data_IF_916509305431
#
_entry.id   IF_916509305431
#
_cell.length_a   1.000
_cell.length_b   1.000
_cell.length_c   1.000
_cell.angle_alpha   90.00
_cell.angle_beta   90.00
_cell.angle_gamma   90.00
#
_symmetry.space_group_name_H-M   'P 1'
#
loop_
_entity.id
_entity.type
_entity.pdbx_description
1 polymer ?
#
# COMPACT_ATOMS: atom_id res chain seq x y z
N UNK A 1 21.86 -7.01 0.73
CA UNK A 1 22.40 -6.45 1.73
C UNK A 1 23.95 -6.06 0.74
N UNK A 2 23.71 -4.92 0.75
CA UNK A 2 24.59 -3.92 -0.14
C UNK A 2 26.16 -3.79 0.53
N UNK A 3 27.21 -4.28 0.73
CA UNK A 3 28.72 -4.30 1.40
C UNK A 3 29.36 -3.22 0.23
N UNK A 4 29.63 -2.29 0.92
CA UNK A 4 30.51 -0.93 0.26
C UNK A 4 31.65 -1.17 1.27
N UNK A 5 32.88 -0.91 0.25
CA UNK A 5 34.24 -0.86 0.32
C UNK A 5 34.77 0.33 -0.09
N UNK A 6 35.59 1.20 0.62
CA UNK A 6 36.34 2.84 0.51
C UNK A 6 37.28 2.66 0.78
N UNK A 7 37.75 3.39 -0.43
CA UNK A 7 39.50 3.99 0.21
C UNK A 7 39.26 5.74 0.35
N UNK A 8 39.97 6.23 1.53
CA UNK A 8 39.98 7.93 1.80
C UNK A 8 39.56 8.52 0.42
N UNK A 9 39.33 9.60 0.67
CA UNK A 9 38.67 10.68 1.91
C UNK A 9 37.12 9.97 1.47
N UNK A 10 36.96 9.08 2.26
CA UNK A 10 34.94 8.78 1.47
C UNK A 10 34.65 8.74 3.54
N UNK A 11 33.34 8.91 3.49
CA UNK A 11 32.61 9.02 4.65
C UNK A 11 32.97 7.98 5.82
N UNK A 12 33.11 6.51 4.91
CA UNK A 12 33.44 5.11 6.06
C UNK A 12 34.73 5.46 6.43
N UNK A 13 36.02 6.75 6.25
CA UNK A 13 36.68 6.58 6.90
C UNK A 13 36.81 7.46 8.40
N UNK A 14 35.50 8.35 8.60
CA UNK A 14 35.04 8.95 9.66
C UNK A 14 34.59 7.48 10.26
N UNK A 15 33.71 6.82 10.15
CA UNK A 15 33.42 5.82 10.90
C UNK A 15 34.42 4.74 11.47
N UNK A 16 35.26 4.21 10.66
CA UNK A 16 36.67 3.50 11.19
C UNK A 16 37.50 4.24 12.15
N UNK A 17 37.65 5.15 11.81
CA UNK A 17 38.09 6.51 12.76
C UNK A 17 37.32 6.38 14.30
N UNK A 18 36.24 6.35 14.44
CA UNK A 18 35.15 6.47 15.24
C UNK A 18 35.44 5.12 15.82
N UNK A 19 34.90 3.86 15.11
CA UNK A 19 35.50 2.16 15.68
C UNK A 19 36.76 2.12 16.52
N UNK A 20 37.88 2.81 16.31
CA UNK A 20 39.13 2.88 16.32
C UNK A 20 39.11 3.62 17.79
N UNK A 21 38.84 4.99 17.55
CA UNK A 21 38.73 5.66 18.86
C UNK A 21 37.72 5.32 19.99
N UNK A 22 36.82 4.82 19.50
CA UNK A 22 36.14 4.38 20.88
C UNK A 22 36.33 3.29 21.15
N UNK A 23 36.35 2.48 20.65
CA UNK A 23 36.18 0.95 20.60
C UNK A 23 37.53 0.14 20.49
N UNK A 24 38.94 0.27 19.70
CA UNK A 24 40.12 -0.17 18.88
C UNK A 24 39.88 -1.30 18.38
N UNK A 25 39.18 -0.71 17.55
CA UNK A 25 38.35 -2.02 16.79
C UNK A 25 38.31 -1.56 14.95
N UNK A 26 38.21 -2.49 14.07
CA UNK A 26 38.23 -2.19 12.46
C UNK A 26 36.92 -2.92 11.99
N UNK A 27 36.49 -1.80 11.51
CA UNK A 27 35.18 -2.13 10.71
C UNK A 27 35.17 -3.13 9.38
N UNK A 28 34.68 -4.07 9.74
CA UNK A 28 34.42 -5.18 8.66
C UNK A 28 33.45 -4.87 7.52
N UNK A 29 32.03 -4.49 8.03
CA UNK A 29 31.25 -4.13 7.22
C UNK A 29 30.23 -2.64 7.67
N UNK A 30 30.14 -2.25 6.27
CA UNK A 30 29.20 -1.01 6.45
C UNK A 30 27.60 -1.02 6.11
N UNK A 31 26.72 -0.55 6.92
CA UNK A 31 25.40 -1.32 7.01
C UNK A 31 24.95 0.19 6.55
N UNK A 32 23.70 0.68 6.10
CA UNK A 32 22.88 1.89 5.87
C UNK A 32 21.58 0.91 6.35
N UNK A 33 21.09 1.73 7.20
CA UNK A 33 19.59 1.20 8.40
C UNK A 33 18.58 2.41 7.41
N UNK A 34 17.31 1.48 7.55
CA UNK A 34 16.01 2.09 7.15
C UNK A 34 15.05 1.20 7.86
N UNK A 35 14.03 1.74 8.83
CA UNK A 35 13.64 3.17 8.34
C UNK A 35 13.40 3.73 9.78
N UNK A 36 14.28 4.46 10.29
CA UNK A 36 14.29 6.05 11.03
C UNK A 36 14.14 6.71 10.40
N UNK A 37 13.38 7.76 11.05
CA UNK A 37 13.32 9.49 10.19
C UNK A 37 14.41 9.91 9.59
N UNK A 38 15.69 9.22 10.38
CA UNK A 38 16.88 9.74 9.75
C UNK A 38 17.58 8.53 9.26
N UNK A 39 18.00 8.67 8.38
CA UNK A 39 19.12 8.17 7.90
C UNK A 39 20.71 7.61 8.53
N UNK A 40 20.54 6.37 8.83
CA UNK A 40 21.97 6.24 9.46
C UNK A 40 22.65 4.92 8.88
N UNK A 41 24.31 5.70 9.26
CA UNK A 41 25.33 4.71 8.54
C UNK A 41 26.09 3.96 9.90
N UNK A 42 26.13 2.82 9.77
CA UNK A 42 26.88 1.71 10.98
C UNK A 42 27.79 1.12 10.26
N UNK A 43 28.68 0.63 11.09
CA UNK A 43 29.97 -0.03 10.83
C UNK A 43 29.64 -1.38 12.09
N UNK A 44 29.88 -2.58 11.58
CA UNK A 44 30.20 -3.75 12.19
C UNK A 44 31.31 -3.85 12.78
N UNK A 45 31.36 -3.97 13.71
CA UNK A 45 33.19 -4.55 13.60
C UNK A 45 33.55 -6.16 14.01
N UNK A 46 35.03 -6.26 14.45
CA UNK A 46 35.24 -7.77 15.06
C UNK A 46 34.73 -8.35 15.87
N UNK A 47 34.18 -7.53 17.12
CA UNK A 47 33.77 -7.90 17.85
C UNK A 47 32.33 -7.94 18.28
N UNK A 48 31.68 -7.73 16.95
CA UNK A 48 29.72 -7.91 17.37
C UNK A 48 29.43 -6.56 17.24
N UNK A 49 30.15 -5.52 17.81
CA UNK A 49 29.25 -4.38 17.89
C UNK A 49 29.57 -2.99 16.98
N UNK A 50 28.30 -2.47 16.84
CA UNK A 50 27.39 -1.52 15.30
C UNK A 50 27.97 -0.23 16.25
N UNK A 51 28.71 0.35 15.31
CA UNK A 51 29.00 2.00 15.35
C UNK A 51 28.19 3.08 14.39
N UNK A 52 27.38 3.57 14.73
CA UNK A 52 26.69 4.57 14.27
C UNK A 52 27.00 5.83 14.01
N UNK A 53 26.34 6.52 12.74
CA UNK A 53 26.38 7.94 12.59
C UNK A 53 25.42 8.21 11.53
N UNK A 54 24.60 9.17 12.21
CA UNK A 54 23.50 9.86 11.12
C UNK A 54 24.01 10.85 10.33
N UNK A 55 23.16 10.21 9.04
CA UNK A 55 23.41 11.20 7.87
C UNK A 55 22.68 12.46 7.94
N UNK A 56 22.97 13.33 7.37
CA UNK A 56 22.33 14.77 7.09
C UNK A 56 21.45 14.24 5.29
N UNK A 57 20.58 14.98 5.49
CA UNK A 57 20.43 14.96 3.59
C UNK A 57 21.31 15.63 3.05
N UNK A 58 21.83 16.62 3.47
CA UNK A 58 23.11 17.15 2.57
C UNK A 58 23.90 16.15 2.08
N UNK A 59 24.16 15.34 2.97
CA UNK A 59 25.36 14.37 2.60
C UNK A 59 25.35 13.17 1.95
N UNK A 60 24.00 12.98 2.01
CA UNK A 60 23.24 11.67 1.08
C UNK A 60 23.28 11.56 -0.33
N UNK A 61 22.83 12.85 -0.90
CA UNK A 61 22.51 13.72 -2.28
C UNK A 61 23.81 13.26 -3.04
N UNK A 62 25.01 13.82 -2.79
CA UNK A 62 26.66 14.06 -3.45
C UNK A 62 27.00 12.15 -3.54
N UNK A 63 26.91 11.41 -2.09
CA UNK A 63 26.88 10.53 -2.44
C UNK A 63 26.71 9.17 -3.00
N UNK A 64 25.04 9.31 -2.99
CA UNK A 64 24.40 8.44 -4.18
C UNK A 64 24.87 8.92 -5.46
N UNK A 65 24.95 10.44 -5.53
CA UNK A 65 25.66 10.68 -7.12
C UNK A 65 26.66 10.26 -7.94
N UNK A 66 27.67 10.01 -6.63
CA UNK A 66 29.20 9.58 -7.32
C UNK A 66 28.60 7.92 -7.42
N UNK A 67 27.67 6.95 -6.27
CA UNK A 67 27.52 5.85 -6.50
C UNK A 67 27.42 5.32 -7.77
N UNK A 68 26.03 6.08 -7.96
CA UNK A 68 25.07 5.99 -9.46
C UNK A 68 26.79 5.96 -10.42
N UNK A 69 27.55 7.38 -10.42
CA UNK A 69 28.46 7.47 -11.67
C UNK A 69 29.85 6.44 -11.51
N UNK A 70 30.27 5.74 -10.35
CA UNK A 70 30.78 5.12 -9.91
C UNK A 70 30.33 3.17 -10.64
N UNK A 71 29.62 2.75 -10.43
CA UNK A 71 29.18 1.56 -10.85
C UNK A 71 28.50 1.90 -12.13
N UNK A 72 28.11 2.87 -12.59
CA UNK A 72 28.05 3.03 -14.01
C UNK A 72 29.24 2.89 -14.83
N UNK A 73 30.56 3.44 -14.30
CA UNK A 73 32.18 3.35 -14.77
C UNK A 73 32.84 2.43 -14.94
N UNK A 74 31.83 1.29 -13.91
CA UNK A 74 32.77 0.04 -13.85
C UNK A 74 31.74 -0.94 -14.75
N UNK A 75 30.39 -0.62 -14.60
CA UNK A 75 29.59 -1.46 -15.68
C UNK A 75 29.71 -1.40 -16.56
N UNK A 76 30.55 -0.34 -17.35
CA UNK A 76 30.92 0.35 -19.07
C UNK A 76 32.64 -0.29 -18.54
N UNK A 77 33.62 -0.49 -18.13
CA UNK A 77 34.42 -0.93 -17.98
C UNK A 77 34.14 -2.45 -18.44
N UNK A 78 33.39 -3.37 -17.38
CA UNK A 78 33.09 -4.35 -17.67
C UNK A 78 32.56 -5.06 -18.72
N UNK A 79 31.81 -4.81 -19.50
CA UNK A 79 31.47 -4.57 -20.47
C UNK A 79 32.10 -4.29 -21.69
N UNK A 80 33.70 -3.62 -21.33
CA UNK A 80 34.98 -3.21 -22.04
C UNK A 80 35.60 -4.78 -22.23
N UNK A 81 35.55 -4.96 -20.86
CA UNK A 81 36.82 -6.50 -20.70
C UNK A 81 36.47 -8.03 -20.96
N UNK A 82 35.28 -7.82 -21.18
CA UNK A 82 34.96 -9.38 -20.96
C UNK A 82 35.19 -10.25 -20.30
N UNK A 83 35.51 -10.03 -19.01
CA UNK A 83 35.91 -10.85 -17.74
C UNK A 83 34.94 -11.79 -17.12
N UNK A 84 34.38 -12.83 -17.06
CA UNK A 84 33.80 -13.38 -15.84
C UNK A 84 34.41 -13.70 -14.37
N UNK A 85 33.89 -13.29 -13.61
CA UNK A 85 34.47 -12.81 -12.00
C UNK A 85 34.05 -14.36 -11.30
N UNK A 86 35.12 -14.73 -10.53
CA UNK A 86 35.23 -15.96 -9.32
C UNK A 86 34.94 -15.50 -8.52
N UNK A 87 34.02 -16.14 -7.53
CA UNK A 87 33.85 -15.71 -6.05
C UNK A 87 34.08 -17.00 -5.17
N UNK A 88 34.66 -17.22 -4.53
CA UNK A 88 34.92 -17.97 -3.78
C UNK A 88 34.47 -17.87 -2.32
N UNK A 89 33.71 -18.80 -1.52
CA UNK A 89 34.12 -19.42 -0.04
C UNK A 89 33.92 -18.29 0.68
N UNK A 90 32.70 -19.06 1.38
CA UNK A 90 32.40 -18.86 3.30
C UNK A 90 31.80 -20.30 3.57
N UNK A 91 32.33 -20.43 4.05
CA UNK A 91 32.52 -22.17 4.78
C UNK A 91 31.45 -22.04 6.23
N UNK A 92 30.99 -22.93 6.38
CA UNK A 92 29.57 -23.33 7.09
C UNK A 92 30.16 -23.17 8.63
N UNK A 93 29.33 -22.60 9.66
CA UNK A 93 29.63 -23.05 11.36
C UNK A 93 28.10 -23.77 11.62
N UNK A 94 29.49 -24.50 12.32
CA UNK A 94 28.00 -25.77 13.04
C UNK A 94 27.36 -25.59 14.26
N UNK A 95 26.00 -25.46 14.21
CA UNK A 95 25.09 -25.44 15.77
C UNK A 95 24.38 -26.48 15.42
N UNK A 96 24.68 -27.12 17.06
CA UNK A 96 23.75 -28.22 17.63
C UNK A 96 22.41 -27.57 17.94
N UNK A 97 21.40 -29.04 18.07
CA UNK A 97 19.81 -28.99 18.53
C UNK A 97 19.05 -28.51 17.53
N UNK A 98 18.80 -29.15 16.53
CA UNK A 98 17.30 -29.54 16.26
C UNK A 98 16.20 -28.90 16.20
N UNK A 99 16.58 -27.12 16.15
CA UNK A 99 15.12 -26.45 15.98
C UNK A 99 15.30 -26.00 14.00
N UNK A 100 15.16 -27.31 13.41
CA UNK A 100 14.55 -26.48 12.03
C UNK A 100 13.83 -24.99 11.91
N UNK A 101 14.14 -24.31 11.16
CA UNK A 101 13.49 -22.99 11.12
C UNK A 101 13.13 -22.97 9.42
N UNK A 102 11.51 -22.90 9.37
CA UNK A 102 10.97 -23.09 8.63
C UNK A 102 10.49 -21.34 7.34
N UNK A 103 10.84 -21.41 6.60
CA UNK A 103 10.52 -20.19 5.91
C UNK A 103 8.73 -20.49 5.36
N UNK A 104 7.84 -19.80 6.24
CA UNK A 104 6.36 -19.99 5.96
C UNK A 104 6.02 -18.97 4.61
N UNK A 105 5.67 -20.12 3.62
CA UNK A 105 5.21 -19.45 1.99
C UNK A 105 3.94 -19.11 1.88
N UNK A 106 3.32 -18.04 1.06
CA UNK A 106 1.49 -18.35 0.81
C UNK A 106 1.27 -17.59 -0.40
N UNK A 107 -0.26 -17.88 -0.68
CA UNK A 107 0.04 -17.10 -2.34
C UNK A 107 0.14 -15.28 -2.05
N UNK A 108 0.05 -14.59 -0.63
CA UNK A 108 0.19 -13.50 -0.30
C UNK A 108 1.46 -12.84 0.03
N UNK A 109 2.59 -14.21 0.41
CA UNK A 109 3.68 -13.90 1.18
C UNK A 109 4.81 -14.89 -0.22
N UNK A 110 4.80 -14.91 -1.16
CA UNK A 110 5.79 -15.81 -2.16
C UNK A 110 7.35 -15.75 -1.64
N UNK A 111 8.20 -16.87 -1.90
CA UNK A 111 9.72 -16.50 -1.59
C UNK A 111 10.13 -16.63 -2.51
N UNK A 112 11.43 -16.13 -2.35
CA UNK A 112 12.76 -15.80 -2.95
C UNK A 112 13.83 -15.86 -2.54
N UNK A 113 14.97 -16.91 -3.56
CA UNK A 113 16.09 -17.10 -2.53
C UNK A 113 16.91 -17.25 -3.64
N UNK A 114 18.41 -16.35 -3.86
CA UNK A 114 19.42 -17.04 -4.32
C UNK A 114 20.39 -18.24 -4.58
N UNK A 115 20.71 -18.46 -5.53
CA UNK A 115 21.09 -20.05 -6.31
C UNK A 115 21.99 -19.89 -6.42
N UNK A 116 23.16 -18.77 -6.28
CA UNK A 116 24.59 -18.33 -6.66
C UNK A 116 25.46 -19.57 -6.52
N UNK A 117 25.90 -20.86 -7.66
CA UNK A 117 27.07 -21.29 -7.21
C UNK A 117 26.25 -22.95 -7.13
N UNK A 118 24.66 -23.23 -7.62
CA UNK A 118 24.36 -23.84 -7.04
C UNK A 118 23.87 -24.73 -8.42
N UNK A 119 24.40 -25.98 -8.78
CA UNK A 119 23.92 -26.89 -10.04
C UNK A 119 22.12 -26.90 -10.54
N UNK A 120 22.02 -27.92 -9.16
CA UNK A 120 21.08 -28.41 -9.30
C UNK A 120 20.25 -28.26 -7.93
N UNK A 121 18.86 -27.95 -8.07
CA UNK A 121 18.15 -27.95 -6.54
C UNK A 121 16.66 -28.75 -7.05
N UNK A 122 16.66 -29.28 -5.31
CA UNK A 122 15.57 -30.54 -5.59
C UNK A 122 14.83 -30.17 -4.07
N UNK A 123 13.55 -30.62 -4.72
CA UNK A 123 12.67 -30.79 -3.13
C UNK A 123 12.60 -31.94 -2.76
N UNK A 124 12.58 -31.60 -1.34
CA UNK A 124 12.54 -33.11 0.07
C UNK A 124 11.63 -32.66 0.30
N UNK A 125 10.68 -33.71 0.95
CA UNK A 125 9.28 -33.21 1.81
C UNK A 125 9.70 -33.66 2.93
N UNK A 126 9.35 -32.96 4.21
CA UNK A 126 9.70 -32.93 5.47
C UNK A 126 8.50 -33.51 5.94
N UNK A 127 7.07 -33.62 5.82
CA UNK A 127 6.05 -34.17 5.87
C UNK A 127 5.20 -33.08 5.92
N UNK A 128 3.76 -33.51 6.80
CA UNK A 128 2.70 -32.40 7.46
C UNK A 128 3.07 -32.03 8.84
N UNK A 129 2.59 -30.91 9.17
CA UNK A 129 3.03 -30.04 10.64
C UNK A 129 1.93 -31.18 11.79
N UNK A 130 1.01 -32.19 11.39
CA UNK A 130 0.63 -33.00 12.17
C UNK A 130 1.47 -34.41 12.53
N UNK A 131 2.93 -34.51 11.61
CA UNK A 131 3.68 -35.91 11.19
C UNK A 131 2.94 -36.44 10.19
N UNK A 132 2.05 -36.10 9.39
CA UNK A 132 1.22 -36.43 7.97
C UNK A 132 2.33 -36.86 7.29
N UNK A 133 2.59 -37.54 6.21
CA UNK A 133 3.60 -37.97 4.98
C UNK A 133 2.89 -37.05 3.88
N UNK A 134 4.18 -36.31 2.98
CA UNK A 134 3.85 -35.49 1.95
C UNK A 134 4.08 -36.21 1.01
N UNK A 135 3.92 -36.22 -0.21
CA UNK A 135 4.51 -36.94 -1.39
C UNK A 135 5.41 -35.94 -2.14
N UNK A 136 6.49 -35.82 -2.38
CA UNK A 136 7.08 -35.26 -3.44
C UNK A 136 6.78 -34.42 -4.63
N UNK A 137 5.94 -35.27 -5.57
CA UNK A 137 4.56 -34.70 -6.57
C UNK A 137 3.66 -33.73 -5.74
N UNK A 138 3.07 -34.17 -4.68
CA UNK A 138 2.01 -33.32 -4.21
C UNK A 138 2.92 -31.56 -3.83
N UNK A 139 3.97 -31.81 -3.50
CA UNK A 139 4.66 -30.52 -3.15
C UNK A 139 5.05 -29.46 -4.45
N UNK A 140 5.62 -30.38 -5.47
CA UNK A 140 5.82 -30.02 -6.65
C UNK A 140 4.57 -29.50 -7.36
N UNK A 141 3.41 -30.26 -7.27
CA UNK A 141 1.82 -29.57 -7.66
C UNK A 141 1.28 -28.02 -7.06
N UNK A 142 2.00 -28.52 -5.45
CA UNK A 142 1.19 -26.79 -4.74
C UNK A 142 2.03 -25.66 -4.95
N UNK A 143 3.61 -26.26 -5.54
CA UNK A 143 4.28 -25.14 -5.65
C UNK A 143 4.45 -24.78 -7.49
N UNK A 144 4.18 -25.46 -8.15
CA UNK A 144 4.55 -25.43 -9.84
C UNK A 144 6.00 -24.70 -10.29
N UNK A 145 6.83 -25.31 -10.10
CA UNK A 145 8.45 -25.54 -9.48
C UNK A 145 9.28 -26.56 -9.58
N UNK A 146 8.42 -27.71 -9.41
CA UNK A 146 9.63 -29.03 -9.87
C UNK A 146 8.87 -29.87 -10.61
N UNK A 147 9.62 -30.63 -11.64
CA UNK A 147 8.74 -32.03 -12.05
C UNK A 147 8.41 -32.80 -11.34
N UNK A 148 8.57 -33.94 -11.84
CA UNK A 148 8.14 -35.07 -11.10
C UNK A 148 9.02 -35.86 -10.20
N UNK A 149 10.12 -35.74 -10.91
CA UNK A 149 11.39 -35.73 -10.20
C UNK A 149 11.82 -35.03 -9.11
N UNK A 150 11.26 -34.08 -8.27
CA UNK A 150 11.54 -33.32 -7.80
C UNK A 150 12.59 -31.95 -8.14
N UNK A 151 13.02 -31.94 -9.32
CA UNK A 151 14.16 -31.11 -9.56
C UNK A 151 13.07 -29.59 -10.19
N UNK A 152 13.60 -28.95 -8.96
CA UNK A 152 13.14 -27.93 -9.10
C UNK A 152 13.38 -26.64 -10.37
N UNK A 153 12.53 -26.33 -11.02
CA UNK A 153 12.31 -25.19 -12.52
C UNK A 153 12.91 -23.91 -11.99
N UNK A 154 14.26 -23.86 -12.15
CA UNK A 154 14.81 -22.58 -12.25
C UNK A 154 14.02 -21.37 -13.17
N UNK A 155 13.25 -20.72 -12.11
CA UNK A 155 12.32 -19.47 -13.76
C UNK A 155 14.39 -18.75 -13.50
N UNK A 156 14.38 -18.48 -14.44
CA UNK A 156 15.39 -17.67 -14.72
C UNK A 156 15.05 -16.36 -14.92
N UNK A 157 14.97 -15.73 -13.76
CA UNK A 157 13.88 -14.32 -14.00
C UNK A 157 15.18 -13.46 -13.93
N UNK A 158 16.48 -12.93 -14.81
CA UNK A 158 17.21 -12.18 -14.07
C UNK A 158 16.73 -10.42 -13.69
N UNK A 159 16.42 -10.52 -12.46
CA UNK A 159 16.48 -9.09 -11.58
C UNK A 159 17.74 -9.02 -11.50
N UNK A 160 18.37 -8.13 -12.16
CA UNK A 160 19.55 -7.50 -11.93
C UNK A 160 20.96 -8.44 -11.89
N UNK A 161 20.87 -9.40 -12.65
CA UNK A 161 21.71 -10.17 -12.76
C UNK A 161 21.97 -11.35 -12.38
N UNK A 162 21.08 -12.05 -11.09
CA UNK A 162 21.19 -12.53 -10.19
C UNK A 162 20.37 -13.74 -10.53
N UNK A 163 20.33 -15.39 -10.58
CA UNK A 163 19.69 -16.30 -10.53
C UNK A 163 18.97 -16.87 -9.08
N UNK A 164 17.83 -16.89 -9.20
CA UNK A 164 16.61 -17.10 -8.24
C UNK A 164 16.09 -18.62 -8.05
N UNK A 165 15.59 -18.91 -7.10
CA UNK A 165 14.18 -19.81 -6.77
C UNK A 165 13.46 -19.15 -6.46
N UNK A 166 12.06 -18.87 -7.13
CA UNK A 166 10.56 -18.59 -6.94
C UNK A 166 10.00 -19.42 -6.69
N UNK A 167 9.46 -19.43 -5.44
CA UNK A 167 8.79 -20.46 -4.52
C UNK A 167 7.09 -19.65 -4.32
N UNK A 168 5.97 -19.92 -5.17
CA UNK A 168 4.87 -19.39 -5.05
C UNK A 168 3.94 -20.87 -5.13
N UNK A 169 2.89 -20.80 -4.26
CA UNK A 169 1.85 -21.72 -4.36
C UNK A 169 0.73 -21.56 -5.61
N UNK A 170 0.58 -22.44 -6.16
CA UNK A 170 -0.58 -22.58 -7.60
C UNK A 170 -1.77 -22.04 -6.83
N UNK A 171 -2.64 -21.30 -7.48
CA UNK A 171 -3.93 -21.00 -6.90
C UNK A 171 -4.50 -22.09 -6.74
N UNK A 172 -5.34 -21.54 -5.38
CA UNK A 172 -6.29 -22.38 -4.24
C UNK A 172 -7.84 -23.09 -4.82
N UNK A 173 -7.73 -23.05 -5.87
CA UNK A 173 -8.90 -23.79 -6.82
C UNK A 173 -8.30 -25.10 -7.51
N UNK A 174 -6.70 -25.27 -7.52
CA UNK A 174 -6.47 -26.69 -7.60
C UNK A 174 -5.65 -27.51 -6.98
N UNK A 175 -5.68 -27.03 -5.14
CA UNK A 175 -5.32 -27.58 -4.12
C UNK A 175 -6.16 -28.31 -3.37
N UNK A 176 -5.77 -29.94 -3.16
CA UNK A 176 -6.83 -30.43 -2.08
C UNK A 176 -6.70 -29.59 -0.86
N UNK A 177 -7.80 -29.81 -0.15
CA UNK A 177 -8.08 -28.93 1.28
C UNK A 177 -7.15 -29.46 2.35
N UNK A 178 -6.34 -29.08 2.33
CA UNK A 178 -4.90 -29.52 3.37
C UNK A 178 -5.32 -28.71 4.90
N UNK A 179 -5.67 -29.72 5.99
CA UNK A 179 -5.21 -29.04 7.23
C UNK A 179 -4.34 -28.56 7.81
N UNK A 180 -3.26 -29.05 7.47
CA UNK A 180 -1.94 -28.87 7.98
C UNK A 180 -1.07 -28.62 7.27
N UNK A 181 -0.09 -27.69 7.63
CA UNK A 181 1.06 -27.07 7.40
C UNK A 181 2.01 -28.28 6.14
N UNK A 182 2.42 -28.07 4.97
CA UNK A 182 2.85 -28.73 4.29
C UNK A 182 4.73 -28.33 4.35
N UNK A 183 5.69 -29.11 5.06
CA UNK A 183 6.32 -29.01 4.99
C UNK A 183 7.90 -29.79 4.24
N UNK A 184 8.55 -28.80 3.78
CA UNK A 184 9.78 -29.14 2.62
C UNK A 184 11.09 -28.47 2.77
N UNK A 185 11.99 -29.08 2.03
CA UNK A 185 13.50 -28.61 2.01
C UNK A 185 13.75 -27.88 0.11
N UNK A 186 14.00 -27.30 0.06
CA UNK A 186 15.09 -26.79 -1.09
C UNK A 186 16.54 -27.57 -1.22
N UNK A 187 16.85 -28.84 -1.49
CA UNK A 187 18.46 -29.09 -1.92
C UNK A 187 19.28 -28.57 -2.97
N UNK A 188 20.26 -27.69 -2.78
CA UNK A 188 21.19 -27.78 -3.73
C UNK A 188 22.72 -27.95 -3.42
N UNK A 189 23.03 -28.91 -4.61
CA UNK A 189 24.47 -29.07 -4.82
C UNK A 189 25.03 -28.07 -5.15
N UNK A 190 26.24 -27.52 -4.79
CA UNK A 190 27.61 -26.39 -4.96
C UNK A 190 28.44 -27.10 -5.79
N UNK A 191 29.00 -25.90 -6.57
CA UNK A 191 30.34 -26.18 -7.41
C UNK A 191 30.93 -26.99 -7.07
N UNK A 192 31.72 -27.39 -5.82
CA UNK A 192 33.03 -28.06 -4.86
C UNK A 192 32.12 -29.60 -4.30
N UNK A 193 31.27 -29.78 -4.32
CA UNK A 193 30.52 -30.69 -3.39
C UNK A 193 29.90 -30.50 -2.21
N UNK A 194 29.60 -29.43 -2.03
CA UNK A 194 29.00 -28.55 -0.30
C UNK A 194 27.14 -29.15 -0.89
N UNK A 195 26.56 -29.04 0.35
CA UNK A 195 25.35 -29.12 -0.11
C UNK A 195 24.29 -28.10 0.73
N UNK A 196 23.80 -26.85 0.15
CA UNK A 196 22.75 -26.21 0.88
C UNK A 196 21.09 -26.63 1.06
N UNK A 197 20.91 -26.53 2.42
CA UNK A 197 19.65 -26.82 2.49
C UNK A 197 18.99 -26.11 3.26
N UNK A 198 17.74 -25.19 2.45
CA UNK A 198 16.65 -24.93 2.82
C UNK A 198 15.35 -24.95 3.59
N UNK A 199 14.58 -24.99 4.57
CA UNK A 199 13.53 -25.34 4.65
C UNK A 199 12.66 -24.27 5.04
N UNK A 200 11.21 -24.84 4.61
CA UNK A 200 9.93 -24.19 4.21
C UNK A 200 8.86 -24.71 4.44
N UNK A 201 7.82 -24.01 4.82
CA UNK A 201 6.59 -24.46 4.94
C UNK A 201 5.65 -23.74 3.86
N UNK A 202 4.70 -24.61 3.24
CA UNK A 202 3.48 -23.99 2.92
C UNK A 202 2.12 -23.92 3.82
N UNK A 203 1.58 -22.94 4.39
CA UNK A 203 0.18 -23.05 4.66
C UNK A 203 -0.83 -22.90 3.43
N UNK A 204 -1.54 -24.07 3.71
CA UNK A 204 -2.48 -24.62 2.46
C UNK A 204 -3.93 -23.83 2.78
N UNK A 205 -3.95 -23.57 3.93
CA UNK A 205 -5.21 -22.98 4.41
C UNK A 205 -5.19 -21.91 4.89
N UNK A 206 -5.42 -20.46 4.76
CA UNK A 206 -5.25 -19.68 5.55
C UNK A 206 -5.79 -19.78 6.90
N UNK A 207 -4.95 -19.98 7.89
CA UNK A 207 -5.30 -20.00 9.02
C UNK A 207 -5.55 -18.61 9.31
N UNK A 208 -6.89 -18.51 8.96
CA UNK A 208 -7.52 -16.95 9.20
C UNK A 208 -7.20 -16.75 10.76
N UNK A 209 -5.83 -16.53 11.35
CA UNK A 209 -5.81 -15.63 12.39
C UNK A 209 -6.88 -15.55 13.28
N UNK A 210 -7.32 -15.62 14.08
CA UNK A 210 -8.86 -15.48 15.00
C UNK A 210 -9.20 -14.03 14.60
N UNK A 211 -9.55 -13.12 13.31
CA UNK A 211 -9.96 -11.99 13.24
C UNK A 211 -11.35 -12.34 13.59
N UNK A 212 -11.31 -10.62 14.07
CA UNK A 212 -13.24 -10.50 14.86
C UNK A 212 -13.68 -10.94 12.85
N UNK A 213 -14.65 -11.17 13.31
CA UNK A 213 -15.63 -10.77 12.35
C UNK A 213 -15.49 -9.10 11.67
N UNK A 214 -16.29 -8.90 10.29
CA UNK A 214 -16.17 -7.04 10.25
C UNK A 214 -17.43 -7.24 10.74
N UNK A 215 -17.56 -5.71 11.85
CA UNK A 215 -19.04 -4.78 12.04
C UNK A 215 -19.33 -3.83 10.76
N UNK A 216 -20.25 -4.18 10.13
CA UNK A 216 -20.35 -3.40 8.91
C UNK A 216 -21.44 -2.19 9.05
N UNK A 217 -21.20 -1.08 8.32
CA UNK A 217 -22.15 0.34 8.19
C UNK A 217 -22.13 0.80 7.40
N UNK A 218 -23.39 1.34 7.08
CA UNK A 218 -23.33 2.14 5.48
C UNK A 218 -24.41 3.06 5.51
N UNK A 219 -24.44 3.99 4.82
CA UNK A 219 -25.89 4.79 4.54
C UNK A 219 -26.97 4.34 3.97
N UNK A 220 -27.76 4.58 4.05
CA UNK A 220 -29.35 4.19 3.66
C UNK A 220 -29.28 4.13 2.18
N UNK A 221 -30.11 3.21 1.71
CA UNK A 221 -30.46 3.27 0.38
C UNK A 221 -29.61 3.42 -0.92
N UNK A 222 -27.88 2.58 -0.40
CA UNK A 222 -26.71 3.36 -1.25
C UNK A 222 -26.74 2.86 -2.82
N UNK A 223 -27.83 1.80 -2.98
CA UNK A 223 -28.26 2.04 -4.75
C UNK A 223 -28.32 3.74 -5.29
N UNK A 224 -28.88 4.58 -4.08
CA UNK A 224 -29.54 5.71 -5.07
C UNK A 224 -27.75 6.27 -5.36
N UNK A 225 -26.70 6.25 -4.59
CA UNK A 225 -25.40 6.86 -5.03
C UNK A 225 -25.17 6.90 -6.42
N UNK A 226 -25.00 7.93 -7.11
CA UNK A 226 -24.64 7.97 -8.62
C UNK A 226 -23.17 7.77 -8.41
N UNK A 227 -23.10 7.41 -9.72
CA UNK A 227 -21.61 7.13 -9.91
C UNK A 227 -20.75 8.01 -11.08
N UNK A 228 -20.59 9.37 -10.86
CA UNK A 228 -20.28 9.92 -11.95
C UNK A 228 -18.87 9.84 -12.28
N UNK A 229 -18.75 10.50 -13.49
CA UNK A 229 -17.16 10.79 -14.45
C UNK A 229 -16.41 11.88 -14.52
N UNK A 230 -15.42 12.39 -14.12
CA UNK A 230 -14.73 13.75 -14.79
C UNK A 230 -14.86 13.47 -16.04
N UNK A 231 -15.00 14.88 -16.49
CA UNK A 231 -15.34 15.14 -18.24
C UNK A 231 -14.05 16.34 -18.11
N UNK A 232 -13.74 17.05 -19.12
CA UNK A 232 -12.85 17.94 -19.87
C UNK A 232 -13.90 19.51 -19.36
N UNK A 233 -13.59 20.28 -19.13
CA UNK A 233 -14.06 21.38 -18.39
C UNK A 233 -12.83 22.58 -18.49
N UNK A 234 -13.18 23.62 -19.03
CA UNK A 234 -12.05 25.11 -18.76
C UNK A 234 -10.91 24.59 -19.16
N UNK A 235 -10.01 23.68 -20.23
CA UNK A 235 -8.49 23.14 -20.26
C UNK A 235 -8.48 22.32 -19.13
N UNK A 236 -9.03 21.77 -18.51
CA UNK A 236 -8.16 20.22 -17.54
C UNK A 236 -9.75 19.70 -17.30
N UNK A 237 -9.35 18.32 -16.82
CA UNK A 237 -10.66 17.61 -16.16
C UNK A 237 -11.69 18.72 -15.14
N UNK A 238 -12.98 18.33 -14.74
CA UNK A 238 -13.55 18.99 -14.10
C UNK A 238 -13.53 19.06 -13.20
N UNK A 239 -12.64 18.31 -12.00
CA UNK A 239 -12.27 18.42 -10.73
C UNK A 239 -12.86 17.25 -9.61
N UNK A 240 -12.33 16.01 -8.85
CA UNK A 240 -12.51 15.61 -8.12
C UNK A 240 -14.04 15.93 -6.79
N UNK A 241 -12.96 17.61 -6.48
CA UNK A 241 -14.33 17.76 -5.55
C UNK A 241 -15.82 18.25 -6.01
N UNK A 242 -16.23 19.31 -7.04
CA UNK A 242 -17.06 19.42 -7.37
C UNK A 242 -17.92 17.85 -7.73
N UNK A 243 -17.46 16.90 -8.25
CA UNK A 243 -17.87 15.89 -8.59
C UNK A 243 -18.41 15.05 -7.64
N UNK A 244 -17.39 14.75 -5.98
CA UNK A 244 -17.89 14.58 -5.26
C UNK A 244 -19.24 14.58 -4.75
N UNK A 245 -19.36 16.21 -4.59
CA UNK A 245 -20.42 16.72 -3.86
C UNK A 245 -21.76 16.73 -4.74
N UNK A 246 -21.40 16.53 -6.13
CA UNK A 246 -22.91 16.23 -7.07
C UNK A 246 -22.90 15.08 -6.87
N UNK A 247 -22.21 13.75 -6.61
CA UNK A 247 -22.81 12.53 -6.32
C UNK A 247 -23.30 12.62 -4.68
N UNK A 248 -22.71 13.05 -3.87
CA UNK A 248 -23.77 13.56 -2.34
C UNK A 248 -25.12 13.85 -2.81
N UNK A 249 -25.08 15.38 -3.78
CA UNK A 249 -26.60 16.31 -3.61
C UNK A 249 -27.42 15.16 -4.77
N UNK A 250 -26.91 14.48 -5.56
CA UNK A 250 -27.80 13.43 -6.54
C UNK A 250 -28.02 12.31 -5.60
N UNK A 251 -27.69 11.68 -4.45
CA UNK A 251 -28.03 10.77 -3.90
C UNK A 251 -29.20 11.38 -3.06
N UNK A 252 -29.00 12.35 -2.59
CA UNK A 252 -30.35 13.27 -1.44
C UNK A 252 -31.31 13.47 -2.67
N UNK A 253 -31.57 14.01 -3.60
CA UNK A 253 -32.61 14.30 -4.56
C UNK A 253 -33.26 13.29 -5.40
N UNK A 254 -32.30 12.32 -5.67
CA UNK A 254 -32.95 10.58 -5.75
C UNK A 254 -33.42 9.78 -4.73
N UNK A 255 -32.95 10.08 -3.54
CA UNK A 255 -33.50 9.80 -2.11
C UNK A 255 -35.57 10.18 -1.78
N UNK A 256 -35.15 11.94 -1.85
CA UNK A 256 -36.42 12.32 -2.30
C UNK A 256 -37.33 12.29 -3.25
N UNK A 257 -36.81 12.11 -4.51
CA UNK A 257 -38.01 11.49 -5.40
C UNK A 257 -38.61 10.31 -5.18
N UNK A 258 -37.96 9.29 -4.52
CA UNK A 258 -38.26 8.01 -4.04
C UNK A 258 -39.28 7.94 -2.65
N UNK A 259 -39.11 9.39 -2.38
CA UNK A 259 -40.50 9.33 -0.82
C UNK A 259 -39.14 8.63 0.14
N UNK A 260 -37.65 8.39 -0.09
CA UNK A 260 -37.07 7.86 1.14
C UNK A 260 -36.02 8.13 1.85
N UNK A 261 -35.97 10.09 1.64
CA UNK A 261 -35.40 11.13 2.34
C UNK A 261 -36.21 12.39 2.53
N UNK A 262 -35.56 13.51 2.94
CA UNK A 262 -35.95 14.60 3.55
C UNK A 262 -37.11 14.82 1.47
N UNK A 263 -38.01 15.67 1.84
CA UNK A 263 -38.45 15.94 0.17
C UNK A 263 -37.17 17.71 -0.32
N UNK A 264 -37.21 18.27 0.65
CA UNK A 264 -36.41 19.91 -0.01
C UNK A 264 -35.13 18.68 -0.90
N UNK A 265 -34.65 17.50 -0.46
CA UNK A 265 -33.74 16.83 -1.13
C UNK A 265 -34.29 16.98 -2.69
N UNK A 266 -35.18 17.08 -2.96
CA UNK A 266 -35.08 17.34 -4.72
C UNK A 266 -35.41 18.43 -5.08
N UNK A 267 -34.56 19.21 -4.98
CA UNK A 267 -34.83 21.13 -4.77
C UNK A 267 -32.88 21.21 -4.97
N UNK A 268 -32.10 19.84 -4.92
CA UNK A 268 -30.60 19.46 -5.19
C UNK A 268 -30.62 19.54 -6.37
N UNK A 269 -31.03 18.82 -7.59
CA UNK A 269 -31.29 18.87 -8.71
C UNK A 269 -32.20 19.39 -9.73
N UNK A 270 -32.03 20.33 -10.25
CA UNK A 270 -33.15 21.01 -11.16
C UNK A 270 -33.50 20.92 -12.60
N UNK A 271 -34.67 21.11 -13.45
CA UNK A 271 -34.80 20.83 -14.67
C UNK A 271 -34.48 21.62 -15.68
N UNK A 272 -33.67 22.59 -15.17
CA UNK A 272 -33.15 23.98 -16.11
C UNK A 272 -31.81 23.23 -16.29
N UNK A 273 -31.50 23.87 -17.79
CA UNK A 273 -30.30 23.70 -18.74
C UNK A 273 -28.83 23.21 -17.85
N UNK A 274 -29.34 23.39 -16.53
CA UNK A 274 -27.36 23.50 -15.81
C UNK A 274 -27.88 22.48 -14.42
N UNK A 275 -29.18 22.27 -14.77
CA UNK A 275 -29.42 21.39 -13.73
C UNK A 275 -29.91 21.99 -12.19
N UNK A 276 -29.23 23.32 -12.23
CA UNK A 276 -29.46 24.58 -10.72
C UNK A 276 -30.60 25.57 -10.41
N UNK A 277 -31.10 25.70 -11.57
CA UNK A 277 -32.72 26.65 -11.89
C UNK A 277 -33.60 25.59 -12.12
N UNK A 278 -34.70 26.34 -12.92
CA UNK A 278 -36.19 25.66 -12.71
C UNK A 278 -36.79 24.99 -11.90
N UNK A 279 -37.60 24.24 -12.29
CA UNK A 279 -38.95 23.30 -11.05
C UNK A 279 -37.82 22.05 -10.65
N UNK A 280 -38.16 21.57 -9.75
CA UNK A 280 -37.59 20.18 -8.64
C UNK A 280 -38.43 19.01 -9.33
N UNK A 281 -39.21 19.15 -10.13
CA UNK A 281 -39.59 17.78 -11.10
C UNK A 281 -38.35 16.24 -11.75
N UNK A 282 -37.34 17.47 -11.81
CA UNK A 282 -35.81 16.70 -12.39
C UNK A 282 -35.09 15.81 -11.59
N UNK A 283 -35.11 14.34 -11.34
CA UNK A 283 -34.21 13.38 -10.60
C UNK A 283 -32.78 13.51 -11.29
N UNK A 284 -32.03 13.70 -10.35
CA UNK A 284 -30.56 13.71 -10.53
C UNK A 284 -30.01 11.97 -11.29
N UNK A 285 -29.05 11.93 -12.25
CA UNK A 285 -29.59 10.89 -12.78
C UNK A 285 -28.76 9.95 -12.27
N UNK A 286 -28.57 8.84 -12.58
CA UNK A 286 -27.26 7.54 -11.73
C UNK A 286 -26.19 7.85 -12.52
N UNK A 287 -25.89 8.62 -13.33
CA UNK A 287 -25.08 8.40 -14.59
C UNK A 287 -24.38 10.19 -14.97
N UNK A 288 -23.30 10.75 -16.03
CA UNK A 288 -23.05 11.79 -16.71
C UNK A 288 -24.04 11.60 -17.67
N UNK A 289 -25.50 12.94 -17.87
CA UNK A 289 -25.68 13.22 -19.04
C UNK A 289 -25.49 14.80 -19.14
N UNK A 290 -25.44 15.56 -20.34
CA UNK A 290 -25.52 16.34 -20.61
C UNK A 290 -25.55 17.66 -19.53
N UNK A 291 -26.75 17.87 -18.67
CA UNK A 291 -26.94 18.50 -17.61
C UNK A 291 -26.71 18.05 -16.41
N UNK A 292 -26.17 16.96 -16.03
CA UNK A 292 -25.63 16.63 -14.78
C UNK A 292 -24.34 17.31 -15.10
N UNK A 293 -23.57 17.09 -16.60
CA UNK A 293 -22.40 17.75 -16.33
C UNK A 293 -22.27 19.27 -16.67
N UNK A 294 -22.92 19.99 -17.05
CA UNK A 294 -23.60 21.38 -17.03
C UNK A 294 -23.20 21.60 -15.34
N UNK A 295 -23.99 20.73 -14.11
CA UNK A 295 -24.55 20.79 -13.04
C UNK A 295 -23.37 20.46 -11.87
N UNK A 296 -22.51 19.51 -12.15
CA UNK A 296 -20.90 19.56 -11.92
C UNK A 296 -20.02 20.50 -12.28
N UNK A 297 -20.20 21.05 -13.21
CA UNK A 297 -19.18 22.87 -13.74
C UNK A 297 -19.88 24.04 -13.30
N UNK A 298 -21.11 23.98 -12.80
CA UNK A 298 -21.71 25.13 -11.72
C UNK A 298 -21.07 24.89 -10.57
N UNK A 299 -21.28 23.78 -9.88
CA UNK A 299 -20.40 22.70 -8.43
C UNK A 299 -18.40 23.40 -8.54
N UNK A 300 -18.31 23.21 -10.07
CA UNK A 300 -16.54 23.25 -10.21
C UNK A 300 -17.01 25.20 -9.88
N UNK A 301 -17.77 25.91 -10.35
CA UNK A 301 -16.97 27.51 -10.00
C UNK A 301 -17.17 27.38 -8.82
N UNK A 302 -18.49 27.30 -8.31
CA UNK A 302 -18.42 27.64 -6.80
C UNK A 302 -17.81 27.01 -6.06
N UNK A 303 -16.60 26.18 -6.23
CA UNK A 303 -15.77 25.31 -5.40
C UNK A 303 -14.42 26.32 -5.84
N UNK A 304 -14.73 27.13 -6.79
CA UNK A 304 -13.67 27.52 -7.25
C UNK A 304 -12.35 26.59 -7.73
N UNK A 305 -12.80 25.73 -9.01
CA UNK A 305 -11.88 24.46 -9.26
C UNK A 305 -10.68 25.07 -9.81
N UNK A 306 -9.94 24.54 -9.91
CA UNK A 306 -8.43 25.08 -10.96
C UNK A 306 -7.70 24.26 -11.69
N UNK A 307 -7.17 24.42 -12.84
CA UNK A 307 -6.49 23.54 -13.47
C UNK A 307 -4.99 23.36 -12.62
N UNK A 308 -4.49 22.22 -12.09
CA UNK A 308 -3.25 21.61 -11.94
C UNK A 308 -2.63 20.95 -12.90
N UNK A 309 -2.18 21.28 -14.09
CA UNK A 309 -2.25 20.35 -15.34
C UNK A 309 -3.16 19.97 -15.54
N UNK A 310 -3.23 18.72 -16.57
CA UNK A 310 -4.78 18.72 -16.90
C UNK A 310 -5.78 17.93 -15.32
N UNK A 311 -5.37 17.69 -14.51
CA UNK A 311 -6.36 17.54 -13.84
C UNK A 311 -6.84 18.72 -12.70
N UNK A 312 -8.35 18.94 -12.63
CA UNK A 312 -8.99 19.79 -12.21
C UNK A 312 -8.97 19.53 -10.26
N UNK A 313 -8.53 20.52 -9.56
CA UNK A 313 -7.87 20.77 -8.31
C UNK A 313 -8.68 21.29 -7.45
N UNK A 314 -9.12 21.05 -6.45
CA UNK A 314 -9.79 21.80 -5.11
C UNK A 314 -9.57 22.11 -3.66
N UNK A 315 -9.14 22.97 -3.11
CA UNK A 315 -8.69 23.47 -2.20
C UNK A 315 -9.56 22.66 -0.91
N UNK A 316 -8.95 22.07 0.22
CA UNK A 316 -9.45 22.16 1.08
C UNK A 316 -10.59 22.58 1.52
N UNK A 317 -10.05 23.75 1.91
CA UNK A 317 -10.85 24.66 2.19
C UNK A 317 -11.81 25.22 1.21
N UNK A 318 -11.85 25.13 0.17
CA UNK A 318 -12.86 25.61 -0.87
C UNK A 318 -14.52 24.53 -0.88
N UNK A 319 -14.09 23.23 0.11
CA UNK A 319 -15.08 22.36 -0.20
C UNK A 319 -16.53 23.10 0.74
N UNK A 320 -16.23 23.80 1.51
CA UNK A 320 -17.30 24.59 2.36
C UNK A 320 -18.12 25.48 1.44
N UNK A 321 -17.57 25.64 0.15
CA UNK A 321 -18.27 26.93 -0.20
C UNK A 321 -19.50 26.48 -0.76
N UNK A 322 -20.07 25.02 -1.34
CA UNK A 322 -21.00 24.45 -1.88
C UNK A 322 -22.13 24.50 -0.39
N UNK A 323 -22.21 25.20 0.75
CA UNK A 323 -22.68 25.36 1.58
C UNK A 323 -24.19 26.93 1.29
N UNK A 324 -23.33 27.90 0.66
CA UNK A 324 -24.46 29.02 0.47
C UNK A 324 -25.74 27.88 -0.82
N UNK A 325 -24.73 27.28 -1.05
CA UNK A 325 -25.61 26.70 -2.22
C UNK A 325 -26.92 25.73 -2.57
N UNK A 326 -26.14 25.10 -0.98
CA UNK A 326 -27.32 23.45 -0.02
C UNK A 326 -28.06 24.39 0.63
N UNK A 327 -27.80 25.27 1.54
CA UNK A 327 -28.49 26.12 2.37
C UNK A 327 -30.11 27.05 1.64
N UNK A 328 -29.40 27.48 0.43
CA UNK A 328 -30.51 28.03 -0.45
C UNK A 328 -31.86 26.53 -0.81
N UNK A 329 -31.78 25.33 -0.63
CA UNK A 329 -32.50 24.42 -1.41
C UNK A 329 -32.87 23.82 -0.38
N UNK A 330 -32.26 23.61 0.72
CA UNK A 330 -32.42 22.59 2.48
C UNK A 330 -33.05 23.51 3.18
N UNK A 331 -32.95 24.67 3.08
CA UNK A 331 -33.25 25.49 4.22
C UNK A 331 -32.37 26.29 5.21
N UNK A 332 -32.29 26.58 5.96
CA UNK A 332 -31.60 27.61 7.60
C UNK A 332 -30.97 26.42 8.33
N UNK A 333 -31.71 25.15 8.30
CA UNK A 333 -30.69 24.35 9.48
C UNK A 333 -29.82 23.45 8.63
N UNK A 334 -29.70 23.65 7.08
CA UNK A 334 -28.60 22.87 6.39
C UNK A 334 -27.33 23.26 6.72
N UNK A 335 -26.51 22.02 6.66
CA UNK A 335 -25.08 22.64 6.98
C UNK A 335 -24.28 21.97 6.01
N UNK A 336 -22.70 22.58 6.04
CA UNK A 336 -21.77 21.78 5.07
C UNK A 336 -20.34 22.02 6.54
N UNK A 337 -20.09 20.57 7.22
CA UNK A 337 -19.19 20.50 8.20
C UNK A 337 -18.26 19.47 7.64
N UNK A 338 -17.17 20.60 7.40
CA UNK A 338 -15.68 20.19 7.30
C UNK A 338 -14.91 19.99 7.92
N UNK A 339 -13.89 18.49 8.32
CA UNK A 339 -12.72 18.21 9.03
C UNK A 339 -11.72 18.17 8.10
N UNK A 340 -10.64 19.41 8.19
CA UNK A 340 -9.39 19.01 7.55
C UNK A 340 -8.33 19.63 8.54
N UNK A 341 -7.14 19.24 8.04
CA UNK A 341 -5.72 19.61 8.61
C UNK A 341 -5.33 21.26 9.02
N UNK A 342 -5.53 21.38 10.11
CA UNK A 342 -5.75 22.65 10.87
C UNK A 342 -4.30 23.80 10.00
N UNK A 343 -3.36 23.31 10.01
CA UNK A 343 -1.86 23.74 9.98
C UNK A 343 -1.39 24.28 8.47
N UNK A 344 -1.61 25.49 8.12
CA UNK A 344 -1.13 26.04 6.54
C UNK A 344 -0.76 25.39 5.67
N UNK A 345 0.90 24.71 6.08
CA UNK A 345 1.77 24.14 5.79
C UNK A 345 1.54 22.92 4.77
N UNK A 346 0.52 22.12 5.66
CA UNK A 346 0.17 20.59 5.29
C UNK A 346 -1.34 20.42 4.35
N UNK A 347 -2.10 21.40 4.38
CA UNK A 347 -3.33 21.98 3.56
C UNK A 347 -2.87 20.80 1.97
N UNK A 348 -1.27 21.02 1.71
CA UNK A 348 -1.07 20.56 0.29
C UNK A 348 -0.59 18.75 0.59
N UNK A 349 -0.09 18.40 2.02
CA UNK A 349 0.79 17.30 2.39
C UNK A 349 -0.61 16.71 3.11
N UNK A 350 -1.18 15.38 2.42
CA UNK A 350 -2.16 14.84 3.43
C UNK A 350 -1.36 13.66 4.04
N UNK A 351 -1.25 14.33 5.51
CA UNK A 351 -0.94 13.67 6.15
C UNK A 351 -2.46 12.93 6.71
N UNK A 352 -2.30 11.44 7.39
CA UNK A 352 -3.41 11.08 7.90
C UNK A 352 -3.47 12.02 9.04
N UNK A 353 -4.66 11.31 9.54
CA UNK A 353 -5.35 11.73 11.18
C UNK A 353 -6.62 10.25 11.75
N UNK A 354 -6.62 10.03 12.81
CA UNK A 354 -7.09 9.29 13.58
C UNK A 354 -8.38 9.95 14.02
N UNK A 355 -8.32 11.52 14.10
CA UNK A 355 -9.25 12.26 14.76
C UNK A 355 -10.38 12.71 13.31
N UNK A 356 -9.85 12.76 12.03
CA UNK A 356 -10.80 13.28 10.77
C UNK A 356 -11.13 11.33 10.35
N UNK A 357 -10.36 10.84 10.54
CA UNK A 357 -11.17 9.60 10.33
C UNK A 357 -12.09 8.90 11.23
N UNK A 358 -11.94 8.90 12.63
CA UNK A 358 -13.21 9.11 13.54
C UNK A 358 -14.64 9.98 13.23
N UNK A 359 -14.01 10.80 13.25
CA UNK A 359 -15.22 11.97 12.43
C UNK A 359 -16.40 11.40 11.33
N UNK A 360 -15.42 10.87 9.87
CA UNK A 360 -16.15 10.37 8.58
C UNK A 360 -16.77 9.09 9.15
N UNK A 361 -16.50 8.19 9.76
CA UNK A 361 -16.83 6.89 10.61
C UNK A 361 -18.32 7.34 11.87
N UNK A 362 -18.23 8.69 12.32
CA UNK A 362 -19.28 9.04 13.00
C UNK A 362 -20.63 9.27 11.56
N UNK A 363 -19.93 10.34 10.95
CA UNK A 363 -21.04 10.61 9.87
C UNK A 363 -21.72 9.98 9.29
N UNK A 364 -20.99 8.31 8.89
CA UNK A 364 -21.74 7.16 8.23
C UNK A 364 -22.40 6.58 9.33
N UNK A 365 -22.17 6.62 10.55
CA UNK A 365 -23.15 6.12 11.74
C UNK A 365 -24.67 6.62 11.69
N UNK A 366 -24.39 8.15 11.69
CA UNK A 366 -25.51 9.08 11.49
C UNK A 366 -26.31 8.76 9.85
N UNK A 367 -25.73 7.84 8.92
CA UNK A 367 -26.60 7.95 7.83
C UNK A 367 -26.27 8.87 6.83
N UNK A 368 -25.36 9.59 6.78
CA UNK A 368 -24.77 10.67 6.40
C UNK A 368 -23.52 9.85 5.52
N UNK A 369 -23.47 10.54 3.50
CA UNK A 369 -22.46 10.28 2.90
C UNK A 369 -20.87 11.33 3.31
N UNK A 370 -19.89 11.06 3.17
CA UNK A 370 -18.90 11.44 3.64
C UNK A 370 -18.08 12.04 2.31
N UNK A 371 -17.98 13.37 2.09
CA UNK A 371 -16.32 13.40 0.77
C UNK A 371 -15.16 13.16 2.12
N UNK A 372 -14.31 12.29 1.43
CA UNK A 372 -13.03 12.02 2.00
C UNK A 372 -11.72 12.24 1.09
N UNK A 373 -11.10 12.90 1.56
CA UNK A 373 -9.49 13.52 0.66
C UNK A 373 -8.37 12.12 1.18
N UNK A 374 -8.39 11.50 0.29
CA UNK A 374 -7.45 10.48 0.49
C UNK A 374 -6.51 10.28 -1.00
N UNK A 375 -5.06 10.08 -0.57
CA UNK A 375 -3.92 9.78 -1.58
C UNK A 375 -4.03 9.12 -2.51
N UNK A 376 -3.89 10.04 -4.00
CA UNK A 376 -3.73 9.08 -5.04
C UNK A 376 -2.23 8.77 -5.60
N UNK A 377 -1.85 7.42 -5.98
CA UNK A 377 -1.17 7.35 -6.46
C UNK A 377 -0.03 7.85 -7.54
N UNK A 378 0.52 8.93 -6.94
CA UNK A 378 1.43 9.58 -7.89
C UNK A 378 2.57 10.65 -6.71
N UNK A 379 2.40 10.72 -5.91
CA UNK A 379 3.21 11.37 -4.90
C UNK A 379 2.53 12.12 -3.63
N UNK A 380 2.97 13.03 -2.66
CA UNK A 380 3.01 13.73 -1.37
C UNK A 380 1.86 14.69 -1.33
N UNK A 381 2.03 15.25 -2.77
CA UNK A 381 0.88 15.77 -3.47
C UNK A 381 -0.26 15.45 -4.44
N UNK A 382 -0.62 14.24 -4.57
CA UNK A 382 -1.71 13.40 -5.12
C UNK A 382 -3.05 13.73 -4.39
N UNK A 383 -3.88 14.63 -4.40
CA UNK A 383 -4.54 14.42 -3.52
C UNK A 383 -6.13 14.42 -4.43
N UNK A 384 -6.94 13.31 -4.27
CA UNK A 384 -8.12 12.90 -4.44
C UNK A 384 -9.38 12.69 -3.42
N UNK A 385 -10.55 13.52 -4.22
CA UNK A 385 -11.46 13.57 -3.18
C UNK A 385 -12.56 12.56 -3.72
N UNK A 386 -12.91 11.54 -2.96
CA UNK A 386 -14.14 10.45 -2.95
C UNK A 386 -15.67 10.74 -2.38
N UNK A 387 -16.24 9.71 -2.59
CA UNK A 387 -17.28 9.95 -1.35
C UNK A 387 -17.43 8.37 -0.87
N UNK A 388 -17.37 8.62 0.43
CA UNK A 388 -17.47 7.54 0.82
C UNK A 388 -18.62 7.04 1.51
N UNK A 389 -19.36 5.96 1.35
CA UNK A 389 -20.66 5.26 1.53
C UNK A 389 -20.96 3.89 2.90
N UNK A 390 -19.75 3.77 2.76
CA UNK A 390 -19.85 2.53 3.93
C UNK A 390 -18.44 2.19 4.62
N UNK A 391 -18.08 1.95 6.12
CA UNK A 391 -16.83 1.54 6.60
C UNK A 391 -17.34 0.61 7.44
N UNK A 392 -16.03 -0.77 7.31
CA UNK A 392 -16.24 -1.91 7.75
C UNK A 392 -15.15 -2.00 9.08
N UNK A 393 -14.82 -2.57 10.10
CA UNK A 393 -13.97 -2.45 11.21
C UNK A 393 -14.27 -4.03 11.51
N UNK A 394 -13.14 -4.36 12.21
CA UNK A 394 -12.51 -5.43 12.92
C UNK A 394 -11.31 -5.31 13.77
N UNK A 395 -11.31 -6.47 14.58
CA UNK A 395 -10.30 -6.44 15.76
C UNK A 395 -8.78 -7.73 15.12
N UNK A 396 -7.52 -7.20 15.25
CA UNK A 396 -7.02 -7.71 14.74
C UNK A 396 -6.05 -8.08 16.06
N UNK A 397 -4.82 -9.11 16.21
CA UNK A 397 -3.76 -9.21 17.37
C UNK A 397 -2.81 -9.31 16.42
N UNK A 398 -2.33 -8.30 16.58
CA UNK A 398 -0.94 -8.17 15.45
C UNK A 398 0.47 -8.13 16.43
N UNK A 399 1.31 -9.02 16.31
CA UNK A 399 2.62 -9.04 17.48
C UNK A 399 3.58 -7.77 16.78
N UNK A 400 3.68 -7.00 17.89
CA UNK A 400 4.61 -6.27 17.81
C UNK A 400 6.04 -6.66 18.38
N UNK A 401 7.40 -6.64 17.99
CA UNK A 401 8.20 -7.20 18.78
C UNK A 401 9.41 -5.97 18.66
N UNK A 402 9.97 -6.07 19.76
CA UNK A 402 11.15 -4.95 19.93
C UNK A 402 12.31 -5.55 19.72
N UNK A 403 13.31 -5.70 19.42
CA UNK A 403 14.48 -6.18 19.02
C UNK A 403 14.77 -7.53 18.77
N UNK A 404 13.44 -7.84 18.18
CA UNK A 404 13.30 -9.63 18.03
C UNK A 404 13.13 -10.74 19.01
N UNK A 405 13.52 -10.44 20.38
CA UNK A 405 13.13 -10.90 21.42
C UNK A 405 11.89 -10.70 22.50
N UNK A 406 11.81 -9.65 22.25
CA UNK A 406 10.57 -8.92 23.43
C UNK A 406 9.33 -8.94 22.33
N UNK A 407 8.46 -9.66 22.18
CA UNK A 407 7.55 -9.38 21.55
C UNK A 407 6.17 -9.78 22.05
N UNK A 408 5.24 -8.26 21.92
CA UNK A 408 3.85 -8.50 22.64
C UNK A 408 2.91 -8.41 21.76
N UNK A 409 1.77 -8.92 21.77
CA UNK A 409 0.55 -9.03 21.60
C UNK A 409 -0.27 -7.88 21.76
N UNK A 410 -0.51 -7.15 20.63
CA UNK A 410 -1.40 -5.69 20.74
C UNK A 410 -2.66 -6.33 19.75
N UNK A 411 -3.51 -5.66 20.57
CA UNK A 411 -5.04 -5.48 19.84
C UNK A 411 -5.01 -4.88 19.26
N UNK A 412 -5.13 -4.12 17.84
CA UNK A 412 -5.64 -3.27 16.79
C UNK A 412 -6.61 -3.43 16.28
N UNK A 413 -7.58 -2.00 16.27
CA UNK A 413 -8.61 -2.26 15.40
C UNK A 413 -8.81 -1.72 13.42
N UNK A 414 -8.74 -2.54 12.95
CA UNK A 414 -8.08 -2.12 11.11
C UNK A 414 -9.99 -1.59 10.87
N UNK A 415 -9.82 -0.51 10.17
CA UNK A 415 -11.02 -0.18 9.57
C UNK A 415 -10.73 0.11 7.59
N UNK A 416 -11.85 -0.48 7.27
CA UNK A 416 -12.01 -0.20 5.86
C UNK A 416 -13.00 0.76 5.28
N UNK A 417 -12.85 1.56 4.35
CA UNK A 417 -14.17 2.52 4.00
C UNK A 417 -14.17 2.13 2.26
N UNK A 418 -15.74 2.19 2.06
CA UNK A 418 -16.12 1.71 0.68
C UNK A 418 -16.18 3.07 -0.25
N UNK A 419 -15.91 3.30 -1.03
CA UNK A 419 -15.55 5.13 -2.05
C UNK A 419 -16.09 4.50 -3.09
N UNK A 420 -16.92 5.80 -3.85
CA UNK A 420 -17.00 6.11 -4.94
C UNK A 420 -16.10 6.57 -5.54
N UNK A 421 -15.07 6.20 -6.46
CA UNK A 421 -13.95 6.94 -6.69
C UNK A 421 -14.16 8.51 -7.65
N UNK A 422 -15.82 8.24 -8.14
CA UNK A 422 -15.70 9.92 -9.57
C UNK A 422 -15.01 9.23 -10.94
N UNK A 423 -15.14 8.15 -11.31
CA UNK A 423 -14.64 7.36 -12.74
C UNK A 423 -15.28 6.62 -12.89
N UNK A 424 -17.21 6.97 -12.81
CA UNK A 424 -18.07 6.43 -13.59
C UNK A 424 -18.16 4.75 -13.35
N UNK A 425 -17.62 4.39 -11.75
CA UNK A 425 -17.91 3.26 -11.20
C UNK A 425 -16.62 2.54 -11.32
N UNK A 426 -15.76 3.07 -12.07
CA UNK A 426 -14.24 2.64 -11.83
C UNK A 426 -13.33 2.72 -10.86
N UNK A 427 -13.04 1.52 -10.38
CA UNK A 427 -12.29 1.58 -9.02
C UNK A 427 -13.00 1.71 -7.93
N UNK A 428 -14.01 1.80 -8.12
CA UNK A 428 -14.97 1.98 -6.96
C UNK A 428 -14.82 0.46 -5.97
N UNK A 429 -14.62 0.79 -4.44
CA UNK A 429 -13.83 -0.31 -3.99
C UNK A 429 -13.60 -0.12 -2.11
N UNK A 430 -13.57 -1.33 -1.57
CA UNK A 430 -12.93 -1.13 -0.27
C UNK A 430 -10.94 -0.76 -0.31
N UNK A 431 -11.19 0.32 0.28
CA UNK A 431 -9.85 0.73 0.76
C UNK A 431 -9.69 1.02 2.01
N UNK A 432 -8.47 0.73 3.09
CA UNK A 432 -7.85 1.27 4.31
C UNK A 432 -8.42 2.87 4.68
N UNK A 433 -9.31 2.90 5.72
CA UNK A 433 -9.66 4.26 5.74
C UNK A 433 -8.71 5.09 6.66
N UNK A 434 -7.87 5.69 5.32
CA UNK A 434 -6.48 6.11 5.56
C UNK A 434 -7.25 7.46 4.81
N UNK A 435 -7.49 8.89 5.45
CA UNK A 435 -7.61 10.19 5.07
C UNK A 435 -7.26 11.52 5.59
N UNK A 436 -7.30 12.12 5.21
CA UNK A 436 -6.69 13.57 5.38
C UNK A 436 -7.62 14.83 5.31
N UNK A 437 -8.85 14.39 4.97
CA UNK A 437 -10.09 15.28 4.81
C UNK A 437 -11.26 14.55 4.99
N UNK A 438 -12.28 15.16 5.69
CA UNK A 438 -13.94 14.74 5.61
C UNK A 438 -14.69 15.93 5.53
N UNK A 439 -15.74 15.76 4.67
CA UNK A 439 -16.80 16.41 4.84
C UNK A 439 -18.08 15.55 4.43
N UNK A 440 -19.18 16.50 5.16
CA UNK A 440 -20.62 16.24 5.11
C UNK A 440 -21.51 16.67 4.80
N UNK A 441 -22.53 16.91 4.19
CA UNK A 441 -23.94 18.05 4.57
C UNK A 441 -25.26 17.44 5.08
N UNK A 442 -25.15 18.38 5.80
CA UNK A 442 -26.76 17.89 6.75
C UNK A 442 -27.96 18.49 6.95
N UNK A 443 -28.81 17.86 6.94
CA UNK A 443 -29.96 19.07 7.03
C UNK A 443 -31.09 17.95 8.28
#
# INVERSE_FOLDING_TARGET
MLVLQGKDPSPMADLQQRASKQHNATCLRYLVMTPSPDLNLACDTMHGRVVERDLHVEDVVPLWEKMKREKKAEYDRKEESGEESNMADDQGEHHGNNTIRLHVISALEPASFPVLGMRDCYIRPLGLSNGGYVSRQMVCSLLGVCDEQGKVHVHRKKEYGEVYVHLEPVHEDRLPRLEHDVHFEVVGNLHDGGIVTKAFAVEPSHRTKRQSAYSDYSIDEEYCMPDYSQFPYNGCQVGCGPLAWAQIFGYYDMRAHAGLGDADGAALFRCGEDGTTGNDSCEAPLRNTGRMSNYISKLNDILETFCLGDVGATWQGNMERVEGFFRQRQGSSADITVKANSFSLFRLVMAYRDSIRNDALSFIRQKWPVVVGIKANGGVLSQHYAVMTKYRTRTVRTRECTLFVFCRTKIVREYDMFLHMGWGGVSNGWRKAEMAFAAVAKY
#
